data_IF_410727743354
#
_entry.id   IF_410727743354
#
_cell.length_a   1.000
_cell.length_b   1.000
_cell.length_c   1.000
_cell.angle_alpha   90.00
_cell.angle_beta   90.00
_cell.angle_gamma   90.00
#
_symmetry.space_group_name_H-M   'P 1'
#
loop_
_entity.id
_entity.type
_entity.pdbx_description
1 polymer ?
#
# COMPACT_ATOMS: atom_id res chain seq x y z
N UNK A 1 2.35 -28.06 70.47
CA UNK A 1 1.97 -27.09 70.27
C UNK A 1 2.77 -26.10 69.47
N UNK A 2 2.90 -26.31 68.11
CA UNK A 2 4.58 -25.77 67.33
C UNK A 2 2.76 -24.62 66.11
N UNK A 3 3.95 -23.40 66.64
CA UNK A 3 2.65 -22.56 65.69
C UNK A 3 3.61 -22.29 64.27
N UNK A 4 3.19 -22.07 63.64
CA UNK A 4 3.89 -22.59 62.16
C UNK A 4 4.26 -20.39 62.35
N UNK A 5 5.49 -19.99 62.05
CA UNK A 5 5.95 -19.12 61.57
C UNK A 5 6.65 -19.02 60.54
N UNK A 6 6.26 -19.10 58.97
CA UNK A 6 6.23 -19.35 57.22
C UNK A 6 5.66 -18.57 56.56
N UNK A 7 5.08 -17.67 56.78
CA UNK A 7 4.19 -17.27 56.13
C UNK A 7 3.73 -15.66 55.79
N UNK A 8 5.34 -14.94 55.62
CA UNK A 8 4.86 -13.24 55.38
C UNK A 8 6.07 -13.09 54.29
N UNK A 9 6.89 -14.46 54.06
CA UNK A 9 7.51 -14.12 52.43
C UNK A 9 7.16 -14.49 51.23
N UNK A 10 5.99 -15.40 50.87
CA UNK A 10 5.83 -15.90 49.82
C UNK A 10 4.97 -14.66 48.97
N UNK A 11 4.48 -14.34 49.78
CA UNK A 11 3.34 -13.29 49.10
C UNK A 11 3.54 -11.81 48.99
N UNK A 12 4.53 -11.40 48.73
CA UNK A 12 5.93 -10.52 48.44
C UNK A 12 6.47 -10.71 46.84
N UNK A 13 7.20 -12.09 46.89
CA UNK A 13 7.46 -12.38 45.51
C UNK A 13 6.59 -12.25 44.51
N UNK A 14 5.17 -13.03 44.74
CA UNK A 14 4.26 -12.76 43.78
C UNK A 14 4.12 -11.32 43.05
N UNK A 15 3.72 -10.37 43.88
CA UNK A 15 4.09 -9.14 42.95
C UNK A 15 4.69 -8.08 42.09
N UNK A 16 6.02 -8.66 42.07
CA UNK A 16 6.85 -8.57 41.08
C UNK A 16 7.11 -8.68 40.07
N UNK A 17 6.35 -10.05 39.40
CA UNK A 17 6.59 -11.05 38.02
C UNK A 17 5.51 -10.22 37.39
N UNK A 18 4.76 -9.42 37.38
CA UNK A 18 3.26 -9.28 36.65
C UNK A 18 3.52 -7.97 35.70
N UNK A 19 4.95 -7.56 36.12
CA UNK A 19 5.18 -6.00 35.30
C UNK A 19 6.16 -5.84 34.15
N UNK A 20 5.85 -6.89 33.18
CA UNK A 20 7.19 -6.82 32.25
C UNK A 20 6.42 -7.49 31.03
N UNK A 21 4.94 -7.52 30.98
CA UNK A 21 4.69 -8.13 29.76
C UNK A 21 4.42 -6.76 28.83
N UNK A 22 5.63 -6.24 28.66
CA UNK A 22 5.25 -5.13 27.44
C UNK A 22 4.62 -5.55 25.85
N UNK A 23 3.61 -5.75 25.74
CA UNK A 23 2.89 -6.46 24.80
C UNK A 23 3.76 -5.08 23.49
N UNK A 24 4.10 -5.02 22.64
CA UNK A 24 4.90 -4.24 21.30
C UNK A 24 3.50 -3.56 20.82
N UNK A 25 3.50 -2.32 20.59
CA UNK A 25 2.01 -1.87 20.27
C UNK A 25 1.10 -2.67 19.11
N UNK A 26 0.54 -2.75 18.95
CA UNK A 26 -0.29 -3.31 17.82
C UNK A 26 0.03 -2.48 16.48
N UNK A 27 0.67 -3.43 15.62
CA UNK A 27 1.72 -2.65 14.16
C UNK A 27 0.22 -2.37 13.44
N UNK A 28 -0.27 -1.42 13.25
CA UNK A 28 -1.80 -0.89 12.54
C UNK A 28 -1.21 -1.64 11.47
N UNK A 29 -2.52 -2.93 11.06
CA UNK A 29 -2.18 -3.99 9.77
C UNK A 29 -2.54 -2.78 8.59
N UNK A 30 -2.64 -1.54 8.81
CA UNK A 30 -2.72 -0.96 7.22
C UNK A 30 -1.53 -0.23 7.43
N UNK A 31 -0.25 -0.20 8.04
CA UNK A 31 0.91 0.50 7.61
C UNK A 31 1.73 -0.77 7.03
N UNK A 32 2.22 -0.30 5.96
CA UNK A 32 2.75 -1.20 5.12
C UNK A 32 4.70 -0.71 4.74
N UNK A 33 5.10 -1.28 5.90
CA UNK A 33 7.04 -0.72 6.06
C UNK A 33 7.78 -1.06 4.88
N UNK A 34 8.42 -0.13 4.64
CA UNK A 34 9.68 0.05 3.49
C UNK A 34 9.65 -1.30 2.79
N UNK A 35 10.11 -1.90 2.55
CA UNK A 35 10.68 -3.06 1.67
C UNK A 35 12.02 -3.28 2.23
N UNK A 36 12.42 -4.68 2.72
CA UNK A 36 13.69 -4.49 3.03
C UNK A 36 14.71 -4.90 1.59
N UNK A 37 16.00 -5.23 2.43
CA UNK A 37 17.08 -4.70 1.49
C UNK A 37 17.26 -5.95 0.17
N UNK A 38 16.77 -6.86 0.49
CA UNK A 38 16.42 -8.63 -0.30
C UNK A 38 15.35 -8.23 -1.14
N UNK A 39 14.13 -7.93 -1.03
CA UNK A 39 13.10 -7.32 -1.60
C UNK A 39 13.45 -6.30 -2.43
N UNK A 40 14.14 -5.27 -2.47
CA UNK A 40 14.31 -4.36 -3.12
C UNK A 40 15.43 -4.68 -4.35
N UNK A 41 16.03 -5.75 -3.83
CA UNK A 41 17.45 -6.24 -4.73
C UNK A 41 16.73 -7.21 -5.60
N UNK A 42 15.58 -7.73 -5.50
CA UNK A 42 14.58 -8.69 -5.81
C UNK A 42 13.80 -8.25 -7.02
N UNK A 43 12.93 -6.61 -6.45
CA UNK A 43 11.87 -5.81 -6.73
C UNK A 43 13.16 -4.69 -7.92
N UNK A 44 14.31 -5.06 -7.88
CA UNK A 44 15.12 -4.08 -8.67
C UNK A 44 14.92 -4.40 -10.27
N UNK A 45 15.66 -3.01 -11.31
CA UNK A 45 15.06 -3.89 -12.93
C UNK A 45 15.36 -5.28 -13.31
N UNK A 46 14.54 -6.16 -13.44
CA UNK A 46 15.67 -7.09 -14.16
C UNK A 46 16.54 -6.06 -15.64
N UNK A 47 17.11 -6.75 -15.96
CA UNK A 47 18.05 -5.97 -16.88
C UNK A 47 17.46 -5.16 -18.03
N UNK A 48 17.91 -3.75 -17.98
CA UNK A 48 17.51 -2.59 -18.36
C UNK A 48 17.26 -3.09 -20.01
N UNK A 49 15.95 -3.28 -20.44
CA UNK A 49 15.73 -4.04 -21.88
C UNK A 49 15.98 -2.57 -22.44
N UNK A 50 17.20 -2.43 -23.49
CA UNK A 50 17.84 -1.57 -24.51
C UNK A 50 16.24 -1.53 -25.44
N UNK A 51 15.96 0.03 -24.96
CA UNK A 51 14.68 0.30 -25.46
C UNK A 51 14.91 0.50 -26.96
N UNK A 52 14.44 -0.27 -28.26
CA UNK A 52 14.86 -0.46 -29.17
C UNK A 52 13.46 -0.04 -29.94
N UNK A 53 13.47 1.30 -30.15
CA UNK A 53 12.30 2.43 -30.74
C UNK A 53 11.84 2.00 -32.17
N UNK A 54 12.45 0.60 -32.51
CA UNK A 54 12.49 0.49 -34.35
C UNK A 54 10.75 -0.30 -34.34
N UNK A 55 10.48 -0.72 -33.53
CA UNK A 55 9.28 -1.43 -33.69
C UNK A 55 8.24 -1.08 -32.80
N UNK A 56 8.05 -0.02 -33.09
CA UNK A 56 6.57 0.98 -32.27
C UNK A 56 5.35 0.90 -33.24
N UNK A 57 4.72 -0.69 -33.18
CA UNK A 57 3.42 -0.85 -33.10
C UNK A 57 2.71 -1.05 -31.68
N UNK A 58 3.48 -1.24 -30.90
CA UNK A 58 3.20 -1.20 -29.54
C UNK A 58 3.58 -0.19 -28.90
N UNK A 59 3.17 0.58 -28.29
CA UNK A 59 2.77 1.62 -27.13
C UNK A 59 3.61 1.34 -25.75
N UNK A 60 4.84 1.72 -25.82
CA UNK A 60 5.66 1.05 -24.37
C UNK A 60 4.86 1.21 -23.17
N UNK A 61 5.42 0.24 -22.41
CA UNK A 61 4.67 -0.10 -20.98
C UNK A 61 4.27 0.68 -19.84
N UNK A 62 4.69 2.51 -19.65
CA UNK A 62 4.58 3.21 -18.81
C UNK A 62 2.95 3.63 -19.69
N UNK A 63 2.57 3.38 -20.60
CA UNK A 63 0.94 3.74 -20.36
C UNK A 63 -0.15 2.60 -20.64
N UNK A 64 -1.35 2.28 -20.19
CA UNK A 64 -2.38 1.63 -20.70
C UNK A 64 -2.06 1.76 -22.14
N UNK A 65 -2.23 0.45 -23.04
CA UNK A 65 -2.77 -0.26 -24.35
C UNK A 65 -4.29 -0.32 -24.37
N UNK A 66 -5.04 -0.45 -23.41
CA UNK A 66 -6.31 -1.10 -23.03
C UNK A 66 -7.42 0.55 -24.03
N UNK A 67 -7.45 0.16 -25.15
CA UNK A 67 -8.49 1.51 -25.89
C UNK A 67 -10.05 0.99 -25.16
N UNK A 68 -10.24 -0.12 -24.61
CA UNK A 68 -11.78 -0.31 -24.51
C UNK A 68 -11.87 -0.31 -23.09
N UNK A 69 -11.31 0.25 -21.83
CA UNK A 69 -11.30 0.14 -20.69
C UNK A 69 -13.26 0.09 -20.37
N UNK A 70 -13.85 0.97 -20.68
CA UNK A 70 -15.15 1.47 -20.60
C UNK A 70 -16.00 0.03 -20.88
N UNK A 71 -15.91 -0.88 -21.33
CA UNK A 71 -16.81 -1.85 -21.29
C UNK A 71 -16.88 -3.02 -19.98
N UNK A 72 -15.58 -2.47 -18.94
CA UNK A 72 -15.39 -2.91 -17.96
C UNK A 72 -16.80 -2.34 -16.70
N UNK A 73 -16.57 -1.09 -17.09
CA UNK A 73 -17.62 0.42 -16.78
C UNK A 73 -19.15 -0.72 -15.62
N UNK A 74 -19.42 -1.30 -16.82
CA UNK A 74 -21.12 -1.86 -16.32
C UNK A 74 -20.51 -3.00 -14.70
N UNK A 75 -19.66 -3.83 -15.10
CA UNK A 75 -19.69 -4.80 -14.18
C UNK A 75 -19.00 -4.34 -12.74
N UNK A 76 -18.21 -3.20 -12.77
CA UNK A 76 -17.33 -2.81 -11.75
C UNK A 76 -17.65 -1.73 -10.88
N UNK A 77 -18.65 -0.60 -11.47
CA UNK A 77 -19.25 0.74 -11.20
C UNK A 77 -19.75 0.49 -8.97
N UNK A 78 -19.57 1.76 -8.58
CA UNK A 78 -20.19 1.16 -7.07
C UNK A 78 -20.00 0.08 -6.61
N UNK A 79 -19.02 -0.98 -6.76
CA UNK A 79 -19.02 -2.25 -6.01
C UNK A 79 -18.19 -1.91 -4.51
N UNK A 80 -17.58 -0.83 -4.29
CA UNK A 80 -16.99 -0.34 -3.38
C UNK A 80 -15.72 -1.23 -3.16
N UNK A 81 -15.97 -1.55 -1.97
CA UNK A 81 -14.47 -2.72 -1.41
C UNK A 81 -12.92 -2.40 -1.34
N UNK A 82 -12.01 -2.99 -1.63
CA UNK A 82 -10.79 -2.91 -2.04
C UNK A 82 -10.16 -2.89 -3.72
N UNK A 83 -9.17 -2.40 -4.02
CA UNK A 83 -8.84 -2.52 -5.86
C UNK A 83 -7.33 -2.94 -5.27
N UNK A 84 -7.34 -4.07 -6.22
CA UNK A 84 -5.81 -4.40 -6.23
C UNK A 84 -5.40 -4.65 -8.42
N UNK A 85 -5.05 -4.15 -8.33
CA UNK A 85 -4.52 -3.79 -9.89
C UNK A 85 -3.26 -3.66 -10.28
N UNK A 86 -2.57 -4.71 -11.39
CA UNK A 86 -1.15 -4.12 -12.32
C UNK A 86 -1.12 -3.37 -13.27
N UNK A 87 -0.07 -2.32 -13.56
CA UNK A 87 0.00 -1.84 -14.82
C UNK A 87 -0.13 -0.41 -14.00
N UNK A 88 -0.38 0.67 -15.07
CA UNK A 88 -0.12 1.71 -14.53
C UNK A 88 -1.52 2.94 -13.99
N UNK A 89 -1.99 3.82 -15.47
CA UNK A 89 -3.11 4.87 -15.55
C UNK A 89 -4.86 4.41 -15.49
N UNK A 90 -4.87 3.23 -15.93
CA UNK A 90 -5.83 2.30 -16.26
C UNK A 90 -6.81 2.62 -15.09
N UNK A 91 -6.24 2.07 -14.06
CA UNK A 91 -6.25 1.69 -12.36
C UNK A 91 -7.26 2.57 -12.07
N UNK A 92 -6.77 3.73 -12.32
CA UNK A 92 -7.24 5.43 -11.24
C UNK A 92 -9.13 5.39 -12.32
N UNK A 93 -8.85 4.91 -13.69
CA UNK A 93 -10.55 4.50 -14.29
C UNK A 93 -11.33 4.01 -13.18
N UNK A 94 -10.65 2.58 -13.26
CA UNK A 94 -11.55 1.54 -12.36
C UNK A 94 -11.70 1.66 -11.22
N UNK A 95 -10.87 2.06 -10.20
CA UNK A 95 -10.55 2.84 -9.06
C UNK A 95 -11.92 4.01 -8.93
N UNK A 96 -11.69 4.47 -9.58
CA UNK A 96 -13.06 5.89 -10.20
C UNK A 96 -14.56 4.87 -10.02
N UNK A 97 -14.55 4.31 -11.22
CA UNK A 97 -15.71 3.52 -11.55
C UNK A 97 -16.42 2.80 -10.28
N UNK A 98 -15.14 2.10 -9.56
CA UNK A 98 -15.84 1.21 -8.76
C UNK A 98 -16.10 1.69 -7.04
N UNK A 99 -15.76 3.30 -6.77
CA UNK A 99 -15.48 4.09 -5.46
C UNK A 99 -14.74 2.89 -4.73
N UNK A 100 -13.60 2.56 -4.89
CA UNK A 100 -13.13 1.80 -4.01
C UNK A 100 -12.47 2.72 -2.94
N UNK A 101 -12.38 2.10 -1.32
CA UNK A 101 -12.29 2.62 -0.27
C UNK A 101 -10.52 2.15 0.29
N UNK A 102 -9.88 1.20 -0.45
CA UNK A 102 -8.54 0.91 0.04
C UNK A 102 -8.20 0.70 -1.91
N UNK A 103 -6.91 1.12 -1.82
CA UNK A 103 -6.35 0.64 -3.20
C UNK A 103 -4.59 0.63 -3.31
N UNK A 104 -4.50 -0.82 -3.61
CA UNK A 104 -3.08 -1.47 -3.65
C UNK A 104 -2.55 -1.99 -5.38
N UNK A 105 -1.65 -0.45 -5.93
CA UNK A 105 -0.99 -0.31 -7.34
C UNK A 105 0.11 -1.28 -6.72
N UNK A 106 -0.31 -2.47 -7.70
CA UNK A 106 1.41 -3.56 -7.73
C UNK A 106 1.89 -3.69 -8.68
N UNK A 107 3.29 -3.64 -9.23
CA UNK A 107 3.32 -4.18 -10.39
C UNK A 107 5.04 -4.88 -10.07
N UNK A 108 5.64 -5.55 -11.39
CA UNK A 108 6.47 -6.23 -10.73
C UNK A 108 7.93 -5.10 -11.66
N UNK A 109 7.53 -4.41 -12.64
CA UNK A 109 8.67 -3.42 -12.64
C UNK A 109 8.52 -2.16 -12.02
N UNK A 110 9.50 -1.88 -11.55
CA UNK A 110 9.99 -0.60 -10.83
C UNK A 110 9.82 0.72 -10.83
N UNK A 111 9.97 0.88 -12.31
CA UNK A 111 9.61 1.97 -13.13
C UNK A 111 8.01 2.21 -13.41
N UNK A 112 7.12 1.46 -13.36
CA UNK A 112 5.72 1.32 -13.20
C UNK A 112 4.97 1.52 -11.62
N UNK A 113 5.92 1.45 -10.64
CA UNK A 113 5.49 1.66 -9.52
C UNK A 113 5.43 2.96 -8.82
N UNK A 114 7.03 3.77 -9.60
CA UNK A 114 7.52 5.12 -9.52
C UNK A 114 6.71 5.57 -10.16
N UNK A 115 5.61 5.55 -11.41
CA UNK A 115 4.93 6.38 -12.78
C UNK A 115 3.66 6.50 -11.30
N UNK A 116 2.95 5.19 -11.04
CA UNK A 116 2.24 5.55 -10.31
C UNK A 116 1.96 6.16 -8.81
N UNK A 117 3.57 6.21 -8.64
CA UNK A 117 3.64 7.27 -7.01
C UNK A 117 3.31 8.89 -7.94
N UNK A 118 4.17 9.12 -9.17
CA UNK A 118 3.92 10.49 -9.51
C UNK A 118 2.21 10.23 -9.96
N UNK A 119 1.35 9.73 -10.27
CA UNK A 119 0.24 10.03 -11.01
C UNK A 119 -0.51 10.50 -9.17
N UNK A 120 -0.03 9.60 -8.06
CA UNK A 120 -0.46 9.80 -7.01
C UNK A 120 -0.27 11.23 -6.16
N UNK A 121 1.30 11.35 -6.65
CA UNK A 121 1.29 13.37 -6.20
C UNK A 121 0.26 13.89 -6.76
N UNK A 122 0.48 14.16 -8.14
CA UNK A 122 -0.45 14.79 -8.87
C UNK A 122 -1.98 14.60 -8.67
N UNK A 123 -3.08 14.07 -8.23
CA UNK A 123 -4.23 13.88 -7.63
C UNK A 123 -4.01 14.48 -6.26
N UNK A 124 -2.93 14.47 -5.76
CA UNK A 124 -2.59 15.05 -4.24
C UNK A 124 -2.68 16.82 -4.31
N UNK A 125 -2.07 17.48 -5.51
CA UNK A 125 -1.91 18.57 -5.69
C UNK A 125 -3.51 19.66 -5.65
N UNK A 126 -3.25 20.51 -4.63
CA UNK A 126 -4.35 21.44 -4.66
C UNK A 126 -5.28 22.17 -6.39
N UNK A 127 -4.46 21.97 -7.14
CA UNK A 127 -5.55 22.45 -8.37
C UNK A 127 -6.20 21.48 -9.02
N UNK A 128 -5.47 19.94 -8.98
CA UNK A 128 -6.38 19.30 -9.56
C UNK A 128 -7.38 18.74 -8.27
N UNK A 129 -7.22 18.58 -7.23
CA UNK A 129 -7.88 17.96 -6.33
C UNK A 129 -9.27 18.72 -6.35
N UNK A 130 -8.99 19.77 -6.83
CA UNK A 130 -10.37 21.13 -6.89
C UNK A 130 -11.42 20.48 -8.26
N UNK A 131 -11.01 19.94 -8.99
CA UNK A 131 -11.37 19.29 -10.30
C UNK A 131 -11.72 17.84 -10.20
N UNK A 132 -11.64 16.99 -9.34
CA UNK A 132 -11.63 15.88 -9.30
C UNK A 132 -12.97 15.38 -8.18
N UNK A 133 -13.03 16.57 -6.67
CA UNK A 133 -14.02 16.67 -5.77
C UNK A 133 -12.98 15.66 -4.76
N UNK A 134 -14.00 15.04 -4.07
CA UNK A 134 -13.48 14.56 -2.61
C UNK A 134 -12.89 12.94 -3.07
N UNK A 135 -12.36 12.75 -4.59
CA UNK A 135 -12.16 11.74 -5.13
C UNK A 135 -10.13 11.59 -4.27
N UNK A 136 -10.47 11.81 -3.08
CA UNK A 136 -9.22 11.40 -2.46
C UNK A 136 -9.20 10.68 -1.11
N UNK A 137 -7.98 9.47 -0.86
CA UNK A 137 -8.49 8.84 0.31
C UNK A 137 -8.12 9.91 1.36
N UNK A 138 -9.21 9.34 2.42
CA UNK A 138 -9.22 10.61 3.24
C UNK A 138 -7.76 10.39 4.14
N UNK A 139 -7.15 9.26 4.07
CA UNK A 139 -5.89 9.05 4.82
C UNK A 139 -5.02 7.83 3.52
N UNK A 140 -4.76 8.94 2.47
CA UNK A 140 -3.62 8.14 2.03
C UNK A 140 -2.39 8.63 3.32
N UNK A 141 -2.15 7.45 4.29
CA UNK A 141 -1.05 7.87 4.83
C UNK A 141 0.17 7.05 4.50
N UNK A 142 0.66 7.92 3.43
CA UNK A 142 2.21 7.27 2.85
C UNK A 142 3.47 7.29 3.51
N UNK A 143 3.56 6.20 4.14
CA UNK A 143 4.70 6.09 5.29
C UNK A 143 5.79 5.64 4.01
N UNK A 144 5.94 5.94 2.69
CA UNK A 144 6.54 5.58 1.63
C UNK A 144 7.13 6.92 0.68
N UNK A 145 6.72 7.69 1.74
CA UNK A 145 7.54 9.42 0.96
C UNK A 145 8.72 9.99 1.43
N UNK A 146 9.39 8.50 2.77
CA UNK A 146 10.41 9.63 3.69
C UNK A 146 11.72 8.24 2.27
N UNK A 147 11.86 8.69 1.45
CA UNK A 147 13.01 8.20 0.93
C UNK A 147 13.74 9.09 0.16
#
# INVERSE_FOLDING_TARGET
MFHSKMIPFVLMGFIILSSFCKTSPSKDPWIVPPLEENEKLFLAPLKIDEFNSRDLGGRHYPASNELRIDLFKPYIENLEGGYLGAGTDQNFTFIAWAKSKYVWLMDFDYTICLINRIHLLFLNLPPIRKCIGNFGPEEIKNPLLNL
#
